data_IF_420739766791
#
_entry.id   IF_420739766791
#
_cell.length_a   1.000
_cell.length_b   1.000
_cell.length_c   1.000
_cell.angle_alpha   90.00
_cell.angle_beta   90.00
_cell.angle_gamma   90.00
#
_symmetry.space_group_name_H-M   'P 1'
#
loop_
_entity.id
_entity.type
_entity.pdbx_description
1 polymer ?
#
# COMPACT_ATOMS: atom_id res chain seq x y z
N UNK A 1 4.57 39.67 -35.21
CA UNK A 1 3.20 39.31 -35.65
C UNK A 1 2.45 38.98 -35.12
N UNK A 2 1.40 39.74 -34.37
CA UNK A 2 -0.30 39.27 -33.59
C UNK A 2 -1.24 38.64 -34.53
N UNK A 3 -1.06 37.31 -34.18
CA UNK A 3 -2.34 36.46 -34.76
C UNK A 3 -3.22 36.83 -33.66
N UNK A 4 -4.61 37.55 -34.74
CA UNK A 4 -5.92 38.05 -33.86
C UNK A 4 -6.89 37.22 -32.72
N UNK A 5 -5.90 35.59 -33.74
CA UNK A 5 -7.05 34.22 -33.51
C UNK A 5 -5.94 33.14 -33.53
N UNK A 6 -6.65 31.96 -32.67
CA UNK A 6 -5.81 30.82 -33.06
C UNK A 6 -6.89 29.75 -32.57
N UNK A 7 -7.13 28.38 -33.24
CA UNK A 7 -7.01 27.37 -33.03
C UNK A 7 -5.93 26.48 -32.13
N UNK A 8 -5.31 26.61 -31.84
CA UNK A 8 -4.50 26.07 -31.00
C UNK A 8 -4.97 25.47 -29.46
N UNK A 9 -5.15 24.30 -29.28
CA UNK A 9 -5.59 23.90 -27.82
C UNK A 9 -5.01 24.22 -27.03
N UNK A 10 -5.58 25.01 -26.00
CA UNK A 10 -4.84 25.63 -24.54
C UNK A 10 -4.38 24.44 -23.65
N UNK A 11 -3.15 24.94 -23.59
CA UNK A 11 -2.14 23.54 -22.89
C UNK A 11 -1.70 24.41 -21.77
N UNK A 12 -2.22 24.15 -20.55
CA UNK A 12 -1.50 24.78 -18.96
C UNK A 12 -0.12 24.43 -18.97
N UNK A 13 0.69 25.13 -18.52
CA UNK A 13 2.29 25.69 -18.35
C UNK A 13 2.64 25.64 -16.89
N UNK A 14 3.20 24.89 -16.20
CA UNK A 14 3.17 25.13 -14.70
C UNK A 14 5.20 25.65 -14.70
N UNK A 15 5.23 26.46 -13.67
CA UNK A 15 6.69 26.89 -13.60
C UNK A 15 7.50 25.90 -12.10
N UNK A 16 8.27 25.92 -11.69
CA UNK A 16 9.18 24.74 -10.84
C UNK A 16 8.27 25.00 -9.60
N UNK A 17 7.80 25.94 -9.29
CA UNK A 17 7.06 26.26 -8.23
C UNK A 17 5.48 24.95 -8.03
N UNK A 18 5.04 24.75 -9.57
CA UNK A 18 4.04 24.09 -9.27
C UNK A 18 3.26 24.83 -10.05
N UNK A 19 2.83 26.75 -10.23
CA UNK A 19 2.00 27.61 -10.35
C UNK A 19 1.83 27.44 -12.06
N UNK A 20 0.60 27.74 -12.28
CA UNK A 20 0.25 27.55 -13.79
C UNK A 20 0.94 29.11 -13.98
N UNK A 21 1.32 28.90 -15.39
CA UNK A 21 1.75 30.08 -16.22
C UNK A 21 1.23 30.74 -17.74
N UNK A 22 0.22 29.28 -17.72
CA UNK A 22 -0.05 29.62 -19.11
C UNK A 22 -1.57 28.92 -18.27
N UNK A 23 -2.59 29.67 -18.98
CA UNK A 23 -3.93 28.75 -18.63
C UNK A 23 -4.20 27.77 -19.74
N UNK A 24 -5.09 26.88 -19.53
CA UNK A 24 -5.38 25.77 -20.67
C UNK A 24 -5.46 24.71 -19.70
N UNK A 25 -5.60 23.24 -20.32
CA UNK A 25 -6.00 21.91 -20.41
C UNK A 25 -4.94 21.71 -19.60
N UNK A 26 -4.98 20.46 -18.51
CA UNK A 26 -4.22 19.56 -18.57
C UNK A 26 -4.46 18.43 -17.87
N UNK A 27 -3.84 17.16 -17.82
CA UNK A 27 -3.84 16.16 -17.30
C UNK A 27 -3.13 16.05 -16.28
N UNK A 28 -4.00 15.11 -14.95
CA UNK A 28 -3.60 15.32 -13.88
C UNK A 28 -3.62 13.57 -13.39
N UNK A 29 -3.12 13.37 -12.91
CA UNK A 29 -2.74 12.04 -11.80
C UNK A 29 -3.58 11.93 -10.12
N UNK A 30 -4.71 11.33 -10.11
CA UNK A 30 -5.26 11.50 -8.89
C UNK A 30 -5.07 10.84 -7.85
N UNK A 31 -4.77 10.86 -6.27
CA UNK A 31 -4.86 9.68 -5.74
C UNK A 31 -6.00 9.82 -4.61
N UNK A 32 -6.05 8.88 -3.74
CA UNK A 32 -6.60 8.65 -2.72
C UNK A 32 -6.43 9.59 -1.10
N UNK A 33 -6.74 10.38 -0.96
CA UNK A 33 -6.37 11.45 0.26
C UNK A 33 -5.63 10.99 1.14
N UNK A 34 -6.00 10.00 1.71
CA UNK A 34 -5.78 9.29 2.98
C UNK A 34 -4.16 8.07 2.16
N UNK A 35 -4.54 6.93 1.96
CA UNK A 35 -3.75 5.95 1.08
C UNK A 35 -2.91 6.43 -0.10
N UNK A 36 -3.16 7.60 0.12
CA UNK A 36 -2.03 8.15 -1.54
C UNK A 36 -1.90 7.35 -2.66
N UNK A 37 -3.18 6.39 -2.77
CA UNK A 37 -3.21 5.19 -4.06
C UNK A 37 -3.65 6.00 -4.79
N UNK A 38 -3.02 5.82 -6.16
CA UNK A 38 -3.70 6.14 -7.47
C UNK A 38 -4.30 5.56 -7.97
N UNK A 39 -5.87 6.61 -8.20
CA UNK A 39 -7.00 6.66 -8.87
C UNK A 39 -7.19 6.34 -10.68
N UNK A 40 -6.79 7.51 -10.58
CA UNK A 40 -6.99 8.16 -12.50
C UNK A 40 -6.01 9.56 -13.11
N UNK A 41 -6.36 9.24 -13.83
CA UNK A 41 -6.18 10.38 -14.49
C UNK A 41 -7.83 11.34 -15.06
N UNK A 42 -7.26 12.64 -14.84
CA UNK A 42 -8.59 13.41 -15.11
C UNK A 42 -7.80 14.57 -15.39
N UNK A 43 -8.78 15.32 -16.85
CA UNK A 43 -8.71 16.68 -17.82
C UNK A 43 -9.08 17.80 -16.83
N UNK A 44 -7.69 18.46 -16.16
CA UNK A 44 -8.52 19.67 -15.39
C UNK A 44 -7.88 21.19 -16.30
N UNK A 45 -9.09 21.95 -16.14
CA UNK A 45 -8.36 23.73 -16.58
C UNK A 45 -7.75 24.52 -15.89
N UNK A 46 -7.05 25.13 -15.76
CA UNK A 46 -6.23 25.51 -14.83
C UNK A 46 -5.71 26.87 -15.24
N UNK A 47 -6.42 27.61 -14.68
CA UNK A 47 -5.90 29.35 -14.36
C UNK A 47 -4.83 29.86 -14.14
N UNK A 48 -4.43 30.73 -15.14
CA UNK A 48 -2.87 31.14 -14.37
C UNK A 48 -2.70 31.67 -13.24
N UNK A 49 -1.74 31.21 -11.88
CA UNK A 49 -1.94 31.89 -10.50
C UNK A 49 -2.13 30.24 -9.91
N UNK A 50 -3.23 29.53 -10.52
CA UNK A 50 -4.04 28.85 -9.98
C UNK A 50 -2.41 27.60 -9.55
N UNK A 51 -2.66 26.88 -8.81
CA UNK A 51 -2.03 25.23 -8.23
C UNK A 51 -2.58 24.20 -8.72
N UNK A 52 -2.06 23.16 -9.02
CA UNK A 52 -2.92 21.54 -9.58
C UNK A 52 -4.16 21.73 -7.85
N UNK A 53 -5.05 20.89 -8.50
CA UNK A 53 -6.10 20.57 -7.16
C UNK A 53 -5.63 19.52 -6.51
N UNK A 54 -5.72 19.71 -4.84
CA UNK A 54 -5.11 19.09 -3.85
C UNK A 54 -5.17 17.69 -4.15
N UNK A 55 -4.07 16.33 -3.82
CA UNK A 55 -4.09 15.63 -4.42
C UNK A 55 -4.10 14.95 -5.77
N UNK A 56 -3.59 15.64 -6.83
CA UNK A 56 -3.63 15.48 -8.20
C UNK A 56 -1.82 15.74 -8.72
N UNK A 57 -1.23 15.48 -9.36
CA UNK A 57 -0.09 15.76 -9.89
C UNK A 57 0.05 15.45 -11.40
N UNK A 58 1.15 16.62 -11.68
CA UNK A 58 1.16 16.45 -12.74
C UNK A 58 2.08 15.63 -14.09
N UNK A 59 2.83 14.79 -13.30
CA UNK A 59 4.12 13.71 -13.44
C UNK A 59 2.87 12.71 -13.42
N UNK A 60 3.32 11.81 -14.87
CA UNK A 60 2.79 10.63 -15.30
C UNK A 60 3.00 9.20 -14.36
N UNK A 61 2.39 8.45 -14.16
CA UNK A 61 2.87 7.13 -13.17
C UNK A 61 2.91 6.27 -14.16
N UNK A 62 3.89 5.56 -13.75
CA UNK A 62 3.87 3.83 -14.39
C UNK A 62 3.23 2.80 -13.51
N UNK A 63 2.50 2.69 -14.25
CA UNK A 63 1.56 1.21 -14.29
C UNK A 63 1.94 0.16 -13.34
N UNK A 64 1.66 -0.39 -12.00
CA UNK A 64 2.27 -1.24 -11.07
C UNK A 64 2.07 -2.38 -12.20
N UNK A 65 2.83 -3.92 -11.79
CA UNK A 65 2.72 -5.08 -12.43
C UNK A 65 1.79 -5.91 -11.01
N UNK A 66 1.24 -6.89 -11.05
CA UNK A 66 0.77 -7.46 -10.37
C UNK A 66 1.08 -7.73 -9.05
N UNK A 67 0.21 -7.82 -7.75
CA UNK A 67 0.74 -7.54 -6.65
C UNK A 67 1.32 -6.33 -6.10
N UNK A 68 1.72 -5.41 -6.77
CA UNK A 68 1.53 -4.15 -6.16
C UNK A 68 1.27 -3.00 -6.82
N UNK A 69 0.11 -1.77 -5.76
CA UNK A 69 -0.35 -0.70 -5.80
C UNK A 69 1.17 0.25 -6.43
N UNK A 70 0.04 1.63 -6.68
CA UNK A 70 0.39 2.38 -6.85
C UNK A 70 0.68 3.70 -5.93
N UNK A 71 1.09 4.30 -5.19
CA UNK A 71 1.14 5.76 -4.27
C UNK A 71 2.02 6.51 -4.67
N UNK A 72 1.39 7.42 -4.59
CA UNK A 72 2.58 8.95 -4.20
C UNK A 72 2.93 8.95 -3.03
N UNK A 73 4.38 9.40 -3.15
CA UNK A 73 5.38 9.17 -1.80
C UNK A 73 5.01 10.36 -0.44
N UNK A 74 5.22 10.09 0.44
CA UNK A 74 4.80 10.65 1.69
C UNK A 74 4.96 12.17 1.58
N UNK A 75 6.21 12.39 0.80
CA UNK A 75 6.42 13.93 0.58
C UNK A 75 6.00 14.56 -0.40
N UNK A 76 5.16 13.67 -1.30
CA UNK A 76 4.77 14.15 -2.54
C UNK A 76 5.57 14.27 -3.56
N UNK A 77 6.75 13.99 -4.06
CA UNK A 77 7.21 14.46 -4.65
C UNK A 77 7.68 13.05 -5.95
N UNK A 78 7.13 11.78 -5.91
CA UNK A 78 7.43 10.80 -7.15
C UNK A 78 6.06 9.69 -6.28
N UNK A 79 6.21 8.95 -7.73
CA UNK A 79 5.37 7.45 -7.98
C UNK A 79 5.76 6.47 -7.16
N UNK A 80 5.84 5.64 -6.42
CA UNK A 80 6.42 4.82 -6.20
C UNK A 80 5.37 3.26 -5.76
N UNK A 81 5.91 2.26 -5.76
CA UNK A 81 5.11 1.17 -5.57
C UNK A 81 5.43 0.66 -4.55
N UNK A 82 4.04 -0.27 -3.84
CA UNK A 82 3.89 -0.34 -2.46
C UNK A 82 3.38 -2.13 -2.69
N UNK A 83 3.63 -3.22 -2.11
CA UNK A 83 2.67 -4.42 -1.70
C UNK A 83 1.56 -4.44 -1.73
N UNK A 84 1.00 -4.80 -2.38
CA UNK A 84 -0.47 -5.60 -2.68
C UNK A 84 -0.82 -6.70 -2.58
N UNK A 85 -1.32 -7.01 -1.05
CA UNK A 85 -1.44 -8.25 -0.23
C UNK A 85 -3.50 -7.81 -0.02
N UNK A 86 -4.13 -7.09 -0.42
CA UNK A 86 -5.32 -6.55 -0.66
C UNK A 86 -5.93 -8.23 -0.85
N UNK A 87 -7.46 -8.58 -0.15
CA UNK A 87 -7.77 -9.99 -0.70
C UNK A 87 -7.66 -10.96 -0.53
N UNK A 88 -6.17 -11.01 -0.05
CA UNK A 88 -5.51 -12.14 0.89
C UNK A 88 -5.62 -12.19 2.38
N UNK A 89 -5.49 -13.89 2.87
CA UNK A 89 -5.66 -13.79 4.08
C UNK A 89 -4.42 -13.75 4.97
N UNK A 90 -4.01 -12.99 5.94
CA UNK A 90 -3.22 -13.32 6.96
C UNK A 90 -3.88 -14.10 8.14
N UNK A 91 -2.82 -14.24 9.08
CA UNK A 91 -3.00 -14.53 10.50
C UNK A 91 -2.49 -14.15 11.31
N UNK A 92 -2.80 -13.60 12.85
CA UNK A 92 -1.90 -12.77 13.47
C UNK A 92 -1.54 -14.16 14.29
N UNK A 93 0.06 -13.52 14.21
CA UNK A 93 0.93 -14.63 15.04
C UNK A 93 1.00 -14.95 16.41
N UNK A 94 0.29 -14.50 17.43
CA UNK A 94 -0.15 -14.41 18.41
C UNK A 94 -1.29 -15.53 18.79
N UNK A 95 -2.13 -15.31 18.03
CA UNK A 95 -3.82 -15.97 18.70
C UNK A 95 -4.21 -16.76 17.04
N UNK A 96 -3.16 -16.67 15.86
CA UNK A 96 -3.85 -17.68 15.36
C UNK A 96 -5.28 -17.35 14.52
N UNK A 97 -5.77 -15.89 14.74
CA UNK A 97 -6.96 -15.42 14.14
C UNK A 97 -6.82 -15.28 12.91
N UNK A 98 -7.74 -15.61 12.04
CA UNK A 98 -7.53 -15.09 10.46
C UNK A 98 -7.81 -13.62 9.85
N UNK A 99 -7.43 -12.77 9.46
CA UNK A 99 -7.54 -11.40 9.07
C UNK A 99 -7.92 -11.77 7.55
N UNK A 100 -8.26 -10.79 6.94
CA UNK A 100 -8.57 -10.58 5.45
C UNK A 100 -7.58 -9.08 5.63
N UNK A 101 -6.80 -9.56 4.63
CA UNK A 101 -5.95 -7.79 4.10
C UNK A 101 -6.69 -6.77 3.23
N UNK A 102 -7.09 -5.60 3.85
CA UNK A 102 -7.90 -4.35 3.23
C UNK A 102 -6.66 -3.51 2.93
N UNK A 103 -5.66 -3.36 3.99
CA UNK A 103 -4.53 -2.04 3.85
C UNK A 103 -3.67 -2.62 2.58
N UNK A 104 -2.73 -1.39 2.21
CA UNK A 104 -1.69 -2.16 1.45
C UNK A 104 -0.78 -1.68 2.16
N UNK A 105 0.52 -2.18 1.25
CA UNK A 105 2.09 -1.94 2.14
C UNK A 105 2.28 -3.43 2.90
N UNK A 106 3.85 -3.81 2.94
CA UNK A 106 4.26 -4.85 3.73
C UNK A 106 3.54 -5.31 4.84
N UNK A 107 3.23 -6.58 5.11
CA UNK A 107 2.57 -7.34 6.37
C UNK A 107 3.09 -6.74 7.48
N UNK A 108 2.30 -6.04 8.66
CA UNK A 108 2.79 -6.25 9.46
C UNK A 108 3.76 -7.03 10.41
N UNK A 109 4.91 -6.75 11.41
CA UNK A 109 5.60 -7.90 12.08
C UNK A 109 4.65 -9.05 12.90
N UNK A 110 3.37 -8.63 13.26
CA UNK A 110 2.72 -9.60 14.08
C UNK A 110 1.87 -10.54 13.33
N UNK A 111 1.65 -10.06 11.95
CA UNK A 111 1.05 -11.33 11.28
C UNK A 111 1.87 -12.02 9.89
N UNK A 112 1.60 -13.47 9.79
CA UNK A 112 1.82 -13.95 8.59
C UNK A 112 1.18 -14.35 7.41
N UNK A 113 1.41 -14.96 6.30
CA UNK A 113 0.23 -15.69 5.67
C UNK A 113 0.40 -16.73 5.70
N UNK A 114 1.01 -17.74 6.91
CA UNK A 114 0.92 -18.67 6.82
C UNK A 114 0.15 -19.52 7.52
N UNK A 115 -1.08 -20.25 7.35
CA UNK A 115 -1.83 -20.48 8.33
C UNK A 115 -1.39 -21.41 9.47
N UNK A 116 -2.39 -21.46 10.60
CA UNK A 116 -1.85 -22.45 11.46
C UNK A 116 -2.30 -23.62 10.80
N UNK A 117 -1.70 -24.32 11.36
CA UNK A 117 -2.70 -26.18 11.14
C UNK A 117 -2.97 -26.78 11.86
N UNK A 118 -3.51 -26.42 13.02
CA UNK A 118 -4.56 -26.52 14.24
C UNK A 118 -5.02 -25.17 14.97
N UNK A 119 -5.80 -25.58 16.04
CA UNK A 119 -6.24 -24.28 16.95
C UNK A 119 -5.47 -24.34 18.15
N UNK A 120 -4.96 -25.20 18.57
CA UNK A 120 -3.20 -25.34 19.18
C UNK A 120 -2.19 -24.81 19.14
N UNK A 121 -1.68 -24.63 17.49
CA UNK A 121 -0.45 -24.01 17.53
C UNK A 121 -0.23 -22.84 18.18
N UNK A 122 1.32 -22.60 18.19
CA UNK A 122 2.03 -21.36 18.97
C UNK A 122 2.98 -21.58 17.97
N UNK A 123 3.01 -19.93 17.42
CA UNK A 123 4.26 -19.31 16.21
C UNK A 123 5.47 -19.61 17.22
N UNK A 124 6.79 -19.65 16.95
CA UNK A 124 8.05 -20.14 17.40
C UNK A 124 8.96 -18.80 17.08
N UNK A 125 8.20 -17.91 16.08
CA UNK A 125 9.01 -16.66 15.86
C UNK A 125 9.39 -17.06 14.16
N UNK A 126 9.50 -18.06 13.27
CA UNK A 126 9.20 -18.03 12.37
C UNK A 126 8.13 -19.09 11.25
N UNK A 127 7.31 -20.40 11.86
CA UNK A 127 6.31 -20.71 12.01
C UNK A 127 5.90 -21.39 13.13
N UNK A 128 4.32 -22.30 12.57
CA UNK A 128 3.64 -22.79 13.46
C UNK A 128 4.12 -23.96 13.96
N UNK A 129 3.96 -23.96 15.50
CA UNK A 129 4.63 -25.59 16.41
C UNK A 129 3.49 -26.03 17.38
N UNK A 130 3.17 -27.01 16.59
CA UNK A 130 2.21 -27.98 17.92
C UNK A 130 2.64 -28.03 19.33
N UNK A 131 1.74 -27.94 20.14
CA UNK A 131 2.24 -27.84 21.82
C UNK A 131 2.07 -29.44 21.79
N UNK A 132 2.71 -30.68 21.49
CA UNK A 132 2.90 -31.86 22.27
C UNK A 132 4.32 -32.37 22.04
N UNK A 133 5.09 -32.47 23.12
CA UNK A 133 6.06 -33.08 24.17
C UNK A 133 6.81 -32.46 24.64
N UNK A 134 6.28 -32.05 25.70
CA UNK A 134 7.36 -32.19 26.68
C UNK A 134 6.58 -33.38 27.59
N UNK A 135 6.64 -34.48 27.05
CA UNK A 135 7.02 -35.77 28.09
C UNK A 135 6.56 -35.81 29.86
N UNK A 136 6.07 -35.75 30.08
CA UNK A 136 6.04 -35.25 31.71
C UNK A 136 6.61 -36.71 32.10
N UNK A 137 7.87 -36.70 32.45
CA UNK A 137 8.39 -37.46 33.33
C UNK A 137 7.85 -37.47 34.41
N UNK A 138 6.80 -37.82 34.70
CA UNK A 138 5.94 -38.59 36.20
C UNK A 138 7.24 -39.91 36.07
N UNK A 139 8.20 -39.45 37.07
CA UNK A 139 9.17 -41.36 37.65
C UNK A 139 7.87 -40.84 38.72
N UNK A 140 6.74 -41.90 38.84
CA UNK A 140 6.59 -42.93 39.99
C UNK A 140 6.55 -44.22 40.39
N UNK A 141 7.90 -44.60 40.58
CA UNK A 141 7.77 -46.12 42.09
C UNK A 141 6.99 -46.91 41.08
N UNK A 142 7.35 -48.09 41.86
CA UNK A 142 8.20 -49.03 42.58
C UNK A 142 9.40 -50.14 42.64
N UNK A 143 9.80 -50.51 43.67
CA UNK A 143 9.56 -51.70 44.91
C UNK A 143 11.24 -51.92 45.31
N UNK A 144 10.88 -52.11 47.41
CA UNK A 144 11.93 -52.85 47.52
C UNK A 144 12.26 -54.16 47.84
N UNK A 145 13.16 -55.19 48.12
CA UNK A 145 13.10 -54.50 49.29
C UNK A 145 15.08 -55.29 49.95
N UNK A 146 15.75 -54.78 50.94
CA UNK A 146 16.32 -55.71 52.07
C UNK A 146 16.33 -54.49 53.33
#
# INVERSE_FOLDING_TARGET
>A
MYRRYSTDFAIASLDAQGIVRRSGWMVVYCTHPSTREYLCATQEYLCVGATLPPHSFADKPVLPTKGWALVRSCDGRCWQTVVDLRGEVAYCKETGSRIKIDFLGSLPTGLTLLAPTSRSDTWDGQKWVHKDNQSCHCGTDPKTPS
#
